data_IF_390045171647
#
_entry.id   IF_390045171647
#
_cell.length_a   1.000
_cell.length_b   1.000
_cell.length_c   1.000
_cell.angle_alpha   90.00
_cell.angle_beta   90.00
_cell.angle_gamma   90.00
#
_symmetry.space_group_name_H-M   'P 1'
#
loop_
_entity.id
_entity.type
_entity.pdbx_description
1 polymer ?
#
# COMPACT_ATOMS: atom_id res chain seq x y z
N UNK A 1 -8.60 -3.77 -1.37
CA UNK A 1 -6.57 -4.06 -0.38
C UNK A 1 -5.75 -5.02 -1.07
N UNK A 2 -5.86 -5.79 -1.04
CA UNK A 2 -5.21 -6.89 -1.86
C UNK A 2 -3.85 -6.22 -3.30
N UNK A 3 -5.26 -5.14 -4.29
CA UNK A 3 -5.20 -4.54 -5.22
C UNK A 3 -4.52 -3.25 -5.13
N UNK A 4 -4.58 -2.38 -3.95
CA UNK A 4 -3.66 -1.65 -3.32
C UNK A 4 -2.53 -1.77 -3.07
N UNK A 5 -2.13 -2.92 -2.40
CA UNK A 5 -1.37 -4.12 -2.59
C UNK A 5 -0.01 -4.30 -3.31
N UNK A 6 -1.08 -4.52 -4.51
CA UNK A 6 -0.41 -4.94 -6.11
C UNK A 6 -0.25 -3.49 -6.62
N UNK A 7 -0.91 -2.60 -6.25
CA UNK A 7 -0.38 -1.44 -7.38
C UNK A 7 0.06 -0.11 -6.75
N UNK A 8 0.85 -0.61 -5.26
CA UNK A 8 1.64 0.45 -4.88
C UNK A 8 2.79 -0.49 -4.29
N UNK A 9 2.91 -1.39 -4.17
CA UNK A 9 4.36 -2.37 -3.26
C UNK A 9 3.73 -2.32 -1.96
N UNK A 10 3.01 -1.46 -1.27
CA UNK A 10 2.83 -0.56 -0.12
C UNK A 10 2.97 -1.80 0.81
N UNK A 11 4.04 -1.98 2.07
CA UNK A 11 3.20 -2.59 3.62
C UNK A 11 1.89 -2.51 3.97
N UNK A 12 1.52 -4.13 4.27
CA UNK A 12 0.10 -3.70 4.94
C UNK A 12 0.15 -2.88 5.83
N UNK A 13 0.74 -2.28 6.52
CA UNK A 13 0.62 -1.40 8.12
C UNK A 13 0.74 -0.07 7.17
N UNK A 14 1.34 0.12 6.31
CA UNK A 14 0.88 1.71 4.93
C UNK A 14 -0.12 1.44 4.59
N UNK A 15 -0.94 0.20 3.93
CA UNK A 15 -1.82 0.47 3.58
C UNK A 15 -2.90 0.75 4.59
N UNK A 16 -2.78 0.28 5.33
CA UNK A 16 -4.03 -0.25 6.70
C UNK A 16 -3.71 1.63 7.20
N UNK A 17 -2.82 2.38 7.04
CA UNK A 17 -2.74 3.61 7.42
C UNK A 17 -2.90 4.67 6.64
N UNK A 18 -3.28 4.07 5.11
CA UNK A 18 -3.80 5.11 4.33
C UNK A 18 -5.22 6.09 4.94
N UNK A 19 -5.19 7.69 5.06
CA UNK A 19 -6.18 8.19 5.39
C UNK A 19 -6.62 8.47 4.05
N UNK A 20 -8.20 8.93 3.78
CA UNK A 20 -8.85 9.87 2.54
C UNK A 20 -7.84 11.22 1.88
N UNK A 21 -7.14 11.76 3.06
CA UNK A 21 -6.24 12.78 2.85
C UNK A 21 -5.04 12.53 2.51
N UNK A 22 -4.68 11.29 2.25
CA UNK A 22 -3.62 10.80 2.02
C UNK A 22 -3.90 10.30 0.42
N UNK A 23 -5.44 10.36 -0.17
CA UNK A 23 -5.69 10.21 -1.18
C UNK A 23 -5.30 11.11 -2.53
N UNK A 24 -5.32 10.78 -3.33
CA UNK A 24 -5.89 11.79 -5.09
C UNK A 24 -6.38 11.39 -6.06
N UNK A 25 -7.26 11.27 -6.08
CA UNK A 25 -7.99 10.59 -7.59
C UNK A 25 -8.70 11.86 -8.68
N UNK A 26 -7.80 12.83 -8.75
CA UNK A 26 -7.72 13.43 -9.84
C UNK A 26 -7.77 13.09 -11.33
N UNK A 27 -6.81 14.38 -12.06
CA UNK A 27 -6.95 14.02 -13.28
C UNK A 27 -5.33 12.33 -13.69
N UNK A 28 -4.35 12.80 -12.48
CA UNK A 28 -3.17 11.78 -11.86
C UNK A 28 -3.24 11.58 -10.52
N UNK A 29 -4.04 10.30 -10.74
CA UNK A 29 -4.51 9.34 -9.04
C UNK A 29 -3.13 8.95 -8.55
N UNK A 30 -2.85 10.06 -7.24
CA UNK A 30 -1.80 9.34 -6.26
C UNK A 30 -2.31 8.68 -5.31
N UNK A 31 -1.56 8.07 -4.84
CA UNK A 31 -1.60 8.46 -2.53
C UNK A 31 0.13 8.79 -2.24
N UNK A 32 -0.20 9.33 -1.52
CA UNK A 32 0.94 10.12 0.05
C UNK A 32 1.15 8.79 0.79
N UNK A 33 2.44 8.15 0.88
CA UNK A 33 2.73 7.51 1.64
C UNK A 33 3.29 7.86 3.17
N UNK A 34 2.42 8.51 4.38
CA UNK A 34 3.02 9.46 5.35
C UNK A 34 2.42 8.96 6.26
N UNK A 35 2.95 7.42 6.52
CA UNK A 35 2.54 6.68 7.95
C UNK A 35 2.54 5.46 7.61
N UNK A 36 2.74 4.87 9.31
CA UNK A 36 2.38 3.00 9.18
C UNK A 36 1.21 3.08 10.55
N UNK A 37 1.07 1.51 10.41
CA UNK A 37 0.22 1.24 11.49
C UNK A 37 0.96 0.56 12.87
N UNK A 38 1.24 0.73 14.14
CA UNK A 38 2.30 -0.01 14.69
C UNK A 38 1.30 -0.21 16.05
N UNK A 39 1.70 -1.84 16.46
CA UNK A 39 0.60 -1.93 17.74
C UNK A 39 1.49 -0.99 18.90
N UNK A 40 1.26 -0.46 20.08
CA UNK A 40 1.78 0.32 20.99
C UNK A 40 0.76 -0.66 22.28
N UNK A 41 1.64 -1.48 23.36
CA UNK A 41 1.17 -1.63 24.78
C UNK A 41 0.62 -0.67 25.21
N UNK A 42 -0.57 -1.35 25.61
CA UNK A 42 -1.64 -0.10 26.57
C UNK A 42 -2.12 0.78 25.64
N UNK A 43 -1.73 1.22 24.39
CA UNK A 43 -2.27 2.07 23.39
C UNK A 43 -3.47 1.51 22.61
N UNK A 44 -3.55 0.27 22.01
CA UNK A 44 -3.91 -0.72 21.22
C UNK A 44 -3.36 -0.29 19.58
N UNK A 45 -4.02 -0.16 18.37
CA UNK A 45 -3.66 0.15 17.18
C UNK A 45 -3.45 1.27 17.06
N UNK A 46 -1.79 2.15 16.95
CA UNK A 46 -1.98 3.43 16.41
C UNK A 46 -1.23 3.76 14.76
N UNK A 47 -1.99 5.12 14.20
CA UNK A 47 -1.04 5.43 13.04
C UNK A 47 0.35 6.62 13.60
N UNK A 48 1.45 5.92 12.99
CA UNK A 48 2.59 7.10 13.38
C UNK A 48 2.61 7.72 11.96
N UNK A 49 3.13 9.20 11.70
CA UNK A 49 2.78 9.90 11.29
C UNK A 49 4.38 9.99 10.44
N UNK A 50 5.13 8.31 10.98
CA UNK A 50 6.60 8.42 10.45
C UNK A 50 6.75 7.19 10.31
N UNK A 51 7.61 7.06 8.71
CA UNK A 51 8.41 6.18 8.73
C UNK A 51 9.56 5.67 9.08
N UNK A 52 10.37 4.46 9.87
CA UNK A 52 11.48 4.64 10.25
C UNK A 52 12.66 5.45 9.53
N UNK A 53 12.51 5.28 8.10
CA UNK A 53 13.71 6.56 7.25
C UNK A 53 12.44 7.25 6.52
N UNK A 54 13.98 8.22 5.84
CA UNK A 54 13.63 9.44 5.28
C UNK A 54 12.90 8.50 3.69
N UNK A 55 13.11 7.51 3.31
CA UNK A 55 12.51 6.92 2.04
C UNK A 55 11.08 6.36 2.08
N UNK A 56 10.51 6.26 3.46
CA UNK A 56 9.39 5.86 3.74
C UNK A 56 7.74 7.12 2.71
N UNK A 57 8.52 8.18 2.77
CA UNK A 57 7.19 9.49 2.84
C UNK A 57 7.88 9.37 1.33
N UNK A 58 6.65 9.39 0.47
CA UNK A 58 6.61 9.06 -1.10
C UNK A 58 5.03 9.57 -1.17
N UNK A 59 5.10 9.75 -2.32
CA UNK A 59 4.08 9.70 -3.40
C UNK A 59 4.06 8.98 -4.24
N UNK A 60 3.12 7.55 -4.74
CA UNK A 60 3.06 6.81 -5.95
C UNK A 60 1.83 7.06 -6.69
N UNK A 61 2.01 6.93 -8.03
CA UNK A 61 1.10 7.30 -8.85
C UNK A 61 0.13 6.15 -8.95
N UNK A 62 -1.08 5.82 -9.18
CA UNK A 62 -1.64 4.54 -9.21
C UNK A 62 -1.98 4.13 -10.32
N UNK A 63 -2.31 2.55 -10.87
CA UNK A 63 -2.72 2.11 -11.23
C UNK A 63 -4.32 1.82 -11.80
N UNK A 64 -5.33 1.86 -12.73
CA UNK A 64 -6.28 1.60 -13.08
C UNK A 64 -7.12 0.77 -12.08
N UNK A 65 -6.51 -0.25 -11.75
CA UNK A 65 -7.27 -1.04 -11.15
C UNK A 65 -7.33 -1.25 -9.02
N UNK A 66 -6.23 -0.01 -8.75
CA UNK A 66 -5.91 0.22 -7.70
C UNK A 66 -6.91 1.92 -7.28
N UNK A 67 -7.16 2.59 -8.30
CA UNK A 67 -8.40 3.93 -8.45
C UNK A 67 -9.71 3.21 -8.44
N UNK A 68 -10.28 2.42 -8.85
CA UNK A 68 -11.11 1.31 -8.99
C UNK A 68 -11.78 0.79 -7.78
N UNK A 69 -10.42 0.50 -7.32
CA UNK A 69 -10.97 0.35 -5.24
C UNK A 69 -11.19 1.16 -4.65
N UNK A 70 -10.35 2.18 -4.62
CA UNK A 70 -10.38 3.79 -3.89
C UNK A 70 -11.81 4.71 -4.14
N UNK A 71 -12.38 4.19 -5.96
CA UNK A 71 -13.34 4.62 -5.67
C UNK A 71 -14.57 4.06 -5.30
N UNK A 72 -14.96 2.92 -5.09
CA UNK A 72 -15.96 2.08 -5.03
C UNK A 72 -16.26 1.96 -3.26
N UNK A 73 -14.81 2.18 -2.39
CA UNK A 73 -14.70 2.52 -1.19
C UNK A 73 -15.01 3.98 -1.24
N UNK A 74 -15.19 4.69 -1.56
CA UNK A 74 -15.21 6.32 -1.35
C UNK A 74 -16.57 6.08 -1.10
N UNK A 75 -17.10 5.82 -2.04
CA UNK A 75 -18.86 5.80 -2.46
C UNK A 75 -19.56 4.96 -1.19
N UNK A 76 -18.22 4.10 0.03
CA UNK A 76 -19.09 3.64 0.80
C UNK A 76 -18.76 3.88 2.04
N UNK A 77 -17.26 4.83 1.71
CA UNK A 77 -17.19 5.42 3.22
C UNK A 77 -18.07 6.27 4.31
N UNK A 78 -18.02 5.87 5.49
CA UNK A 78 -18.44 6.25 6.68
C UNK A 78 -17.54 7.57 7.04
N UNK A 79 -18.04 8.82 7.48
CA UNK A 79 -16.57 9.58 8.23
C UNK A 79 -15.99 8.70 9.19
N UNK A 80 -14.79 8.60 9.74
CA UNK A 80 -14.70 8.00 11.10
C UNK A 80 -13.62 9.88 11.36
N UNK A 81 -13.47 9.28 12.91
CA UNK A 81 -12.46 10.30 13.88
C UNK A 81 -10.70 10.19 13.32
N UNK A 82 -10.98 8.09 12.38
CA UNK A 82 -9.08 8.06 11.91
C UNK A 82 -9.44 8.82 10.65
N UNK A 83 -10.22 9.03 9.68
CA UNK A 83 -10.27 9.13 8.54
C UNK A 83 -9.79 7.87 7.12
N UNK A 84 -9.86 6.73 7.70
CA UNK A 84 -9.12 5.66 7.17
C UNK A 84 -9.70 4.99 5.87
N UNK A 85 -9.09 4.72 5.21
CA UNK A 85 -9.28 4.26 3.77
C UNK A 85 -10.05 2.94 4.39
N UNK A 86 -9.36 2.17 5.05
CA UNK A 86 -9.53 0.67 5.73
C UNK A 86 -10.04 0.43 7.10
N UNK A 87 -11.07 1.05 7.83
CA UNK A 87 -11.47 1.18 8.85
C UNK A 87 -11.64 -0.30 9.21
N UNK A 88 -11.75 -0.08 10.71
CA UNK A 88 -12.29 -1.14 11.40
C UNK A 88 -14.40 -0.98 11.52
N UNK A 89 -14.77 -2.36 11.79
CA UNK A 89 -16.34 -2.18 11.57
C UNK A 89 -16.42 -1.11 12.79
N UNK A 90 -15.49 -0.22 13.98
CA UNK A 90 -16.33 0.56 14.56
C UNK A 90 -15.80 1.72 14.49
N UNK A 91 -14.80 2.08 13.27
CA UNK A 91 -14.42 3.15 12.60
C UNK A 91 -13.11 3.44 13.12
N UNK A 92 -12.30 2.48 14.12
CA UNK A 92 -10.98 2.42 14.55
C UNK A 92 -9.92 1.70 13.59
N UNK A 93 -8.35 1.81 13.47
CA UNK A 93 -7.47 1.29 13.12
C UNK A 93 -7.86 0.10 12.83
N UNK A 94 -7.77 -0.64 11.90
CA UNK A 94 -7.72 -2.06 11.67
C UNK A 94 -6.64 -3.02 12.27
N UNK A 95 -6.59 -3.42 12.10
CA UNK A 95 -5.68 -4.57 12.71
C UNK A 95 -4.89 -5.30 11.55
N UNK A 96 -3.34 -5.43 11.85
CA UNK A 96 -3.03 -6.20 10.62
C UNK A 96 -3.13 -7.47 10.75
N UNK A 97 -3.11 -8.11 11.58
CA UNK A 97 -3.91 -9.68 11.72
C UNK A 97 -4.84 -10.49 11.33
N UNK A 98 -6.04 -9.54 11.58
CA UNK A 98 -7.48 -9.48 11.37
C UNK A 98 -7.39 -9.84 9.17
N UNK A 99 -6.65 -9.09 8.55
CA UNK A 99 -6.59 -9.12 7.19
C UNK A 99 -5.39 -10.46 7.00
N UNK A 100 -4.60 -10.41 7.76
CA UNK A 100 -3.64 -11.64 7.26
C UNK A 100 -4.31 -12.85 7.47
N UNK A 101 -5.29 -12.91 7.94
CA UNK A 101 -6.46 -14.16 8.42
C UNK A 101 -7.33 -14.49 6.91
N UNK A 102 -7.25 -12.69 6.92
CA UNK A 102 -8.81 -13.06 5.05
C UNK A 102 -7.89 -13.40 3.63
N UNK A 103 -6.45 -13.09 3.94
CA UNK A 103 -5.48 -13.29 2.67
C UNK A 103 -4.93 -14.46 2.83
N UNK A 104 -4.58 -15.58 3.89
CA UNK A 104 -4.20 -16.21 4.10
C UNK A 104 -5.88 -17.54 3.58
N UNK A 105 -7.22 -16.92 4.69
CA UNK A 105 -8.06 -17.72 3.88
C UNK A 105 -8.14 -17.60 2.19
N UNK A 106 -8.23 -16.69 1.52
CA UNK A 106 -8.63 -16.35 0.13
C UNK A 106 -7.45 -17.43 -0.79
N UNK A 107 -6.22 -17.49 0.04
CA UNK A 107 -4.96 -17.95 -0.85
C UNK A 107 -5.28 -19.62 -0.51
N UNK A 108 -5.85 -19.85 0.59
CA UNK A 108 -6.30 -21.67 0.51
C UNK A 108 -7.55 -21.92 -0.36
N UNK A 109 -8.23 -21.28 -0.49
CA UNK A 109 -9.21 -21.56 -2.00
C UNK A 109 -8.54 -21.55 -3.08
N UNK A 110 -7.66 -20.57 -3.14
CA UNK A 110 -6.52 -21.30 -4.75
C UNK A 110 -5.89 -22.61 -4.46
N UNK A 111 -5.81 -23.53 -3.19
CA UNK A 111 -4.77 -24.53 -3.82
C UNK A 111 -3.44 -24.38 -2.99
N UNK A 112 -3.28 -22.79 -2.93
CA UNK A 112 -1.74 -22.84 -2.48
C UNK A 112 -1.34 -22.71 -0.84
N UNK A 113 -0.46 -24.04 -0.66
CA UNK A 113 -0.39 -23.69 0.87
C UNK A 113 1.26 -23.73 1.29
N UNK A 114 1.66 -22.72 0.19
CA UNK A 114 2.49 -21.97 0.89
C UNK A 114 2.80 -21.20 1.70
N UNK A 115 3.51 -20.80 2.81
CA UNK A 115 3.21 -20.06 3.94
C UNK A 115 3.25 -18.09 3.63
N UNK A 116 2.11 -18.17 2.55
CA UNK A 116 2.37 -16.81 1.93
C UNK A 116 1.94 -15.83 2.80
N UNK A 117 2.72 -14.53 3.41
CA UNK A 117 2.22 -13.29 3.97
C UNK A 117 1.91 -12.36 3.06
N UNK A 118 1.64 -10.97 3.64
CA UNK A 118 1.39 -10.10 3.04
C UNK A 118 2.86 -9.20 2.02
N UNK A 119 4.05 -9.99 2.46
CA UNK A 119 5.52 -9.57 1.59
C UNK A 119 5.30 -10.55 0.44
N UNK A 120 4.50 -11.38 0.13
CA UNK A 120 4.69 -11.80 -1.30
C UNK A 120 4.18 -10.89 -2.40
N UNK A 121 3.21 -10.12 -2.03
CA UNK A 121 2.67 -9.01 -2.85
C UNK A 121 3.81 -8.08 -3.34
N UNK A 122 4.41 -7.13 -2.31
CA UNK A 122 5.10 -7.02 -2.12
C UNK A 122 6.34 -7.15 -3.05
N UNK A 123 7.32 -8.32 -3.13
CA UNK A 123 7.95 -9.05 -3.74
C UNK A 123 7.69 -9.30 -5.22
N UNK A 124 6.10 -9.67 -5.54
CA UNK A 124 5.94 -9.54 -6.99
C UNK A 124 5.67 -8.03 -7.61
N UNK A 125 5.41 -7.21 -6.83
CA UNK A 125 5.79 -5.67 -7.44
C UNK A 125 7.01 -5.51 -7.33
N UNK A 126 8.11 -5.80 -6.79
CA UNK A 126 9.04 -5.21 -6.64
C UNK A 126 10.23 -6.33 -8.04
N UNK A 127 9.38 -7.48 -8.36
CA UNK A 127 9.98 -8.65 -9.54
C UNK A 127 9.65 -7.93 -10.65
N UNK A 128 8.24 -7.79 -10.68
CA UNK A 128 7.73 -7.05 -11.44
C UNK A 128 8.69 -5.58 -12.63
N UNK A 129 8.63 -4.59 -11.61
CA UNK A 129 9.29 -3.46 -11.84
C UNK A 129 10.58 -3.91 -12.56
N UNK A 130 11.48 -4.47 -11.25
CA UNK A 130 12.82 -5.10 -11.75
C UNK A 130 12.80 -5.12 -13.29
N UNK A 131 11.92 -6.43 -13.63
CA UNK A 131 12.29 -7.25 -15.11
C UNK A 131 11.91 -5.20 -16.18
N UNK A 132 11.01 -5.01 -15.77
CA UNK A 132 10.69 -4.26 -16.83
C UNK A 132 11.04 -2.68 -16.59
N UNK A 133 11.93 -2.58 -15.68
CA UNK A 133 12.66 -0.80 -15.58
C UNK A 133 13.93 -1.56 -14.48
N UNK A 134 14.41 -0.13 -13.99
CA UNK A 134 15.46 -0.10 -13.32
C UNK A 134 15.71 -0.15 -11.87
N UNK A 135 16.45 -0.97 -11.11
CA UNK A 135 16.49 -1.03 -9.38
C UNK A 135 16.01 -0.36 -8.57
N UNK A 136 16.76 1.39 -9.27
CA UNK A 136 16.37 2.61 -8.78
C UNK A 136 15.01 2.32 -8.81
N UNK A 137 14.36 2.49 -9.88
CA UNK A 137 12.60 2.61 -9.64
C UNK A 137 12.25 2.02 -8.68
N UNK A 138 12.67 0.40 -8.81
CA UNK A 138 11.68 -0.33 -7.82
C UNK A 138 11.82 -0.08 -6.24
N UNK A 139 13.47 0.41 -6.06
CA UNK A 139 13.43 0.91 -4.91
C UNK A 139 12.83 2.28 -4.79
N UNK A 140 12.54 3.18 -5.02
CA UNK A 140 11.84 3.84 -5.29
C UNK A 140 10.45 4.01 -4.65
N UNK A 141 9.66 3.16 -5.40
CA UNK A 141 8.41 2.69 -5.41
C UNK A 141 8.04 2.06 -3.64
N UNK A 142 9.02 1.09 -3.74
CA UNK A 142 8.86 0.41 -2.57
C UNK A 142 9.33 0.69 -1.89
N UNK A 143 10.33 2.57 -0.70
CA UNK A 143 10.79 2.99 -0.50
C UNK A 143 12.11 2.66 0.19
N UNK A 144 12.85 1.46 -0.36
CA UNK A 144 13.95 0.96 0.05
C UNK A 144 14.86 2.21 0.51
N UNK A 145 15.79 2.40 1.37
CA UNK A 145 16.49 2.92 2.09
C UNK A 145 17.42 2.41 1.02
N UNK A 146 17.97 2.57 0.25
CA UNK A 146 19.45 2.67 -0.33
C UNK A 146 20.23 2.88 1.09
N UNK A 147 22.00 2.19 1.30
CA UNK A 147 22.50 3.59 1.77
C UNK A 147 23.24 4.60 2.63
N UNK A 148 22.14 5.54 2.17
CA UNK A 148 22.44 6.83 2.76
C UNK A 148 21.56 6.88 4.12
N UNK A 149 22.85 6.94 5.24
CA UNK A 149 22.44 7.27 6.68
C UNK A 149 21.78 8.91 6.62
N UNK A 150 20.66 8.66 7.54
CA UNK A 150 19.59 9.89 7.63
C UNK A 150 20.60 11.07 8.19
N UNK A 151 20.25 12.18 7.80
CA UNK A 151 21.27 13.40 8.87
C UNK A 151 19.57 13.45 9.22
N UNK A 152 20.16 14.12 10.38
CA UNK A 152 19.12 14.57 12.01
C UNK A 152 18.28 15.24 11.89
N UNK A 153 17.92 16.35 10.69
CA UNK A 153 17.33 17.73 10.83
C UNK A 153 16.33 17.70 8.86
N UNK A 154 15.60 17.31 8.52
CA UNK A 154 14.43 17.58 7.65
C UNK A 154 13.69 17.28 7.80
N UNK A 155 12.49 18.61 8.13
CA UNK A 155 10.97 18.28 7.25
C UNK A 155 10.98 18.20 5.99
N UNK A 156 10.88 16.72 6.03
CA UNK A 156 10.75 15.88 4.88
C UNK A 156 9.39 16.07 4.02
N UNK A 157 9.87 17.05 2.76
CA UNK A 157 8.44 17.26 1.66
C UNK A 157 8.60 15.33 1.33
N UNK A 158 7.41 14.89 0.84
CA UNK A 158 7.22 13.15 0.40
C UNK A 158 7.78 14.09 -0.87
N UNK A 159 8.43 13.03 -1.41
CA UNK A 159 8.93 12.95 -3.02
C UNK A 159 7.95 11.72 -3.92
N UNK A 160 8.08 12.38 -5.30
CA UNK A 160 7.33 11.46 -6.25
C UNK A 160 7.86 10.27 -6.39
N UNK A 161 7.79 8.81 -6.64
CA UNK A 161 8.17 8.10 -7.13
C UNK A 161 8.52 8.14 -8.42
N UNK A 162 8.44 7.25 -9.05
CA UNK A 162 8.77 7.01 -10.82
C UNK A 162 7.35 6.78 -10.62
N UNK A 163 6.46 7.23 -11.79
CA UNK A 163 5.62 6.53 -12.71
C UNK A 163 5.97 4.93 -12.60
N UNK A 164 5.16 3.96 -12.12
CA UNK A 164 5.23 2.70 -12.78
C UNK A 164 4.02 2.28 -12.40
N UNK A 165 2.73 2.99 -12.92
CA UNK A 165 1.05 2.80 -13.12
C UNK A 165 0.77 1.83 -13.92
N UNK A 166 1.26 2.04 -15.57
CA UNK A 166 1.06 1.35 -16.61
C UNK A 166 1.83 0.16 -16.00
N UNK A 167 3.16 -0.09 -16.22
CA UNK A 167 3.58 -1.16 -15.51
C UNK A 167 2.99 -2.45 -14.79
N UNK A 168 2.20 -1.34 -13.64
CA UNK A 168 1.38 -2.62 -12.40
C UNK A 168 0.24 -2.61 -12.83
N UNK A 169 -0.68 -2.51 -13.84
CA UNK A 169 -1.19 -2.56 -14.73
C UNK A 169 -1.67 -4.03 -15.15
N UNK A 170 -0.67 -4.13 -15.34
CA UNK A 170 -0.44 -5.85 -15.63
C UNK A 170 -0.88 -6.81 -14.30
N UNK A 171 -1.02 -6.25 -13.10
CA UNK A 171 -1.48 -7.16 -12.28
C UNK A 171 -3.24 -6.93 -12.67
N UNK A 172 -3.80 -6.01 -12.94
CA UNK A 172 -5.21 -6.30 -13.42
C UNK A 172 -5.55 -6.84 -14.93
N UNK A 173 -4.82 -6.86 -15.83
CA UNK A 173 -4.83 -7.94 -17.02
C UNK A 173 -5.39 -9.22 -16.51
N UNK A 174 -4.47 -9.67 -16.08
CA UNK A 174 -4.18 -11.31 -15.42
C UNK A 174 -5.97 -12.01 -15.02
N UNK A 175 -6.42 -10.49 -14.26
CA UNK A 175 -7.83 -11.28 -13.57
C UNK A 175 -9.15 -11.17 -15.03
N UNK A 176 -8.92 -10.24 -15.87
CA UNK A 176 -10.02 -9.87 -16.91
C UNK A 176 -9.87 -11.04 -17.81
N UNK A 177 -9.02 -12.16 -17.99
CA UNK A 177 -9.03 -13.04 -18.51
C UNK A 177 -9.90 -14.32 -18.09
N UNK A 178 -9.84 -14.47 -16.70
CA UNK A 178 -10.62 -15.51 -15.92
C UNK A 178 -11.96 -15.27 -15.75
N UNK A 179 -12.50 -14.37 -15.93
CA UNK A 179 -14.07 -13.94 -15.97
C UNK A 179 -14.89 -14.25 -16.79
N UNK A 180 -13.83 -14.44 -18.56
CA UNK A 180 -14.34 -14.63 -19.33
C UNK A 180 -14.97 -16.15 -19.51
#
# INVERSE_FOLDING_TARGET
>A
MVDLMFGTGLRISEVLALRWTDVDLGEQPTVRVSGTLVYLKKKGMQRQERTKTSSGFRILTLPVFAVDVLLRRSVEAIPTETNAVFPSGKGTWKWPNNYRRSVRDALKMMNDHGGISSHVFRKSVATLIDAEATLEAAAAVLGHSGTAVTSKHYVKKATAAPDMSAILDQFGGIRNEKDG
#
